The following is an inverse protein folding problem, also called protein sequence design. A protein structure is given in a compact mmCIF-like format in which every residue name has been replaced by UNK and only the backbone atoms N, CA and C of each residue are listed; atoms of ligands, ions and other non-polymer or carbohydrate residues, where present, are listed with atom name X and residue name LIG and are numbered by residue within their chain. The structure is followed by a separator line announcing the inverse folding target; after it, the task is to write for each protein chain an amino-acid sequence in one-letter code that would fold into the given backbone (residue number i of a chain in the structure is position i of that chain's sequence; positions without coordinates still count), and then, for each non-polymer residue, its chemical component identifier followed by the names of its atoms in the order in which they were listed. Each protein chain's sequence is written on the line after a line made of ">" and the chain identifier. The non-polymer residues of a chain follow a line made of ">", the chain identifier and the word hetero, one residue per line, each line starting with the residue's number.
data_IF_097059640872
#
_entry.id   IF_097059640872
#
_cell.length_a   1.000
_cell.length_b   1.000
_cell.length_c   1.000
_cell.angle_alpha   90.00
_cell.angle_beta   90.00
_cell.angle_gamma   90.00
#
_symmetry.space_group_name_H-M   'P 1'
#
loop_
_entity.id
_entity.type
_entity.pdbx_description
1 polymer ?
#
# COMPACT_ATOMS: atom_id res chain seq x y z
N UNK A 1 16.74 3.62 5.31
CA UNK A 1 15.91 4.25 3.44
C UNK A 1 15.77 3.54 2.91
N UNK A 2 15.25 1.99 2.66
CA UNK A 2 15.31 1.29 1.85
C UNK A 2 13.85 0.84 1.29
N UNK A 3 12.48 1.39 0.38
CA UNK A 3 12.19 1.46 -0.24
C UNK A 3 12.07 -0.42 -1.06
N UNK A 4 11.07 -1.57 -0.95
CA UNK A 4 11.63 -2.45 -1.14
C UNK A 4 9.89 -3.43 -1.59
N UNK A 5 9.81 -4.22 -2.51
CA UNK A 5 8.99 -5.14 -3.02
C UNK A 5 7.29 -4.50 -3.53
N UNK A 6 7.98 -3.22 -4.21
CA UNK A 6 6.73 -2.83 -5.05
C UNK A 6 5.84 -3.74 -5.73
N UNK A 7 3.94 -3.00 -5.80
CA UNK A 7 3.18 -3.79 -6.44
C UNK A 7 2.80 -3.07 -7.10
N UNK A 8 1.34 -3.08 -7.67
CA UNK A 8 1.01 -2.33 -8.96
C UNK A 8 0.00 -3.09 -9.54
N UNK A 9 -1.22 -2.01 -9.55
CA UNK A 9 -2.42 -1.84 -10.64
C UNK A 9 -3.15 -1.15 -10.87
N UNK A 10 -4.08 -1.31 -11.81
CA UNK A 10 -4.55 -0.35 -13.37
C UNK A 10 -6.07 -0.08 -13.16
N UNK A 11 -6.81 0.99 -13.31
CA UNK A 11 -7.65 1.12 -13.23
C UNK A 11 -8.05 1.10 -14.73
N UNK A 12 -9.70 0.84 -14.94
CA UNK A 12 -9.93 0.79 -16.50
C UNK A 12 -9.68 2.13 -17.29
N UNK A 13 -9.19 3.07 -17.02
CA UNK A 13 -8.99 4.96 -17.49
C UNK A 13 -7.67 4.95 -17.57
N UNK A 14 -6.88 3.91 -17.52
CA UNK A 14 -5.23 3.90 -17.16
C UNK A 14 -4.42 4.57 -15.65
N UNK A 15 -5.62 5.17 -15.06
CA UNK A 15 -4.72 5.38 -13.59
C UNK A 15 -4.52 4.05 -12.99
N UNK A 16 -3.18 4.64 -12.41
CA UNK A 16 -1.98 4.17 -11.98
C UNK A 16 -2.12 3.67 -10.19
N UNK A 17 -1.79 2.57 -9.35
CA UNK A 17 -1.79 2.51 -7.95
C UNK A 17 -0.62 1.74 -7.71
N UNK A 18 0.41 1.76 -7.44
CA UNK A 18 1.39 1.14 -6.07
C UNK A 18 1.32 1.68 -4.97
N UNK A 19 1.70 0.32 -4.64
CA UNK A 19 1.81 0.19 -3.16
C UNK A 19 3.51 -0.33 -3.01
N UNK A 20 4.02 -0.06 -1.70
CA UNK A 20 5.37 -0.30 -1.30
C UNK A 20 5.48 -0.20 -0.21
N UNK A 21 7.10 -1.30 0.84
CA UNK A 21 7.22 -1.27 2.33
C UNK A 21 8.62 -0.41 1.82
N UNK A 22 8.58 0.31 2.95
CA UNK A 22 10.21 1.49 3.35
C UNK A 22 9.98 1.27 4.70
N UNK A 23 11.15 0.82 5.19
CA UNK A 23 12.39 0.92 6.29
C UNK A 23 13.12 1.59 6.80
N UNK A 24 12.21 3.50 6.65
CA UNK A 24 12.82 4.95 6.74
C UNK A 24 13.02 4.64 8.12
N UNK A 25 11.76 4.62 8.86
CA UNK A 25 11.99 4.79 10.36
C UNK A 25 12.13 4.13 11.68
N UNK A 26 12.79 2.91 11.18
CA UNK A 26 13.03 1.41 12.46
C UNK A 26 12.28 0.47 11.92
N UNK A 27 10.75 0.57 11.88
CA UNK A 27 9.93 -0.26 11.66
C UNK A 27 9.70 -0.13 9.78
N UNK A 28 9.19 -1.19 9.56
CA UNK A 28 8.68 -1.65 7.90
C UNK A 28 7.18 -0.86 7.70
N UNK A 29 7.08 0.06 6.91
CA UNK A 29 5.24 0.67 6.92
C UNK A 29 5.07 0.21 5.31
N UNK A 30 3.75 0.35 5.09
CA UNK A 30 2.85 0.07 3.88
C UNK A 30 2.70 1.36 2.92
N UNK A 31 3.57 1.60 2.09
CA UNK A 31 3.10 2.70 1.43
C UNK A 31 2.17 2.77 0.04
N UNK A 32 1.67 3.63 -0.23
CA UNK A 32 0.59 4.02 -1.29
C UNK A 32 0.73 5.42 -2.42
N UNK A 33 0.58 5.17 -3.77
CA UNK A 33 0.76 5.84 -4.61
C UNK A 33 -0.23 6.37 -5.56
N UNK A 34 -1.31 7.10 -6.20
CA UNK A 34 -2.12 6.33 -7.18
C UNK A 34 -1.83 8.04 -7.62
N UNK A 35 -2.23 7.62 -9.28
CA UNK A 35 -2.62 8.45 -10.94
C UNK A 35 -3.86 9.05 -9.89
N UNK A 36 -4.29 9.94 -10.54
CA UNK A 36 -5.61 10.55 -10.94
C UNK A 36 -5.21 11.29 -12.42
N UNK A 37 -5.66 10.72 -13.43
CA UNK A 37 -5.28 11.66 -15.03
C UNK A 37 -3.99 11.92 -15.59
N UNK A 38 -3.39 9.98 -14.95
CA UNK A 38 -1.88 10.11 -15.06
C UNK A 38 -0.70 11.14 -14.55
N UNK A 39 -1.20 11.84 -13.56
CA UNK A 39 -0.81 12.83 -13.02
C UNK A 39 -0.53 12.11 -11.35
N UNK A 40 0.37 11.60 -11.02
CA UNK A 40 0.82 11.07 -9.40
C UNK A 40 0.37 11.63 -8.09
N UNK A 41 -0.15 11.39 -7.28
CA UNK A 41 -0.57 12.16 -6.15
C UNK A 41 0.91 12.17 -4.85
N UNK A 42 -0.15 12.26 -4.23
CA UNK A 42 1.21 12.54 -3.22
C UNK A 42 1.09 11.04 -2.33
N UNK A 43 1.88 10.82 -1.54
CA UNK A 43 2.38 9.11 -0.90
C UNK A 43 1.13 9.35 0.04
N UNK A 44 0.85 8.30 0.51
CA UNK A 44 -0.12 8.15 1.70
C UNK A 44 0.81 6.98 2.63
N UNK A 45 1.00 6.81 3.04
CA UNK A 45 0.84 5.92 4.51
C UNK A 45 -0.20 4.99 4.91
N UNK A 46 -0.02 3.74 4.81
CA UNK A 46 -1.91 2.90 4.74
C UNK A 46 -1.20 2.59 6.45
N UNK A 47 -0.31 1.96 6.64
CA UNK A 47 -0.63 1.32 8.14
C UNK A 47 0.60 2.50 8.92
N UNK A 48 -0.50 2.86 10.50
CA UNK A 48 0.20 3.75 10.53
C UNK A 48 0.33 3.17 12.14
N UNK A 49 1.76 2.87 12.42
CA UNK A 49 2.02 1.78 13.45
C UNK A 49 3.19 2.21 14.43
N UNK A 50 3.82 1.36 15.21
CA UNK A 50 4.95 0.84 15.47
C UNK A 50 5.35 -0.84 15.45
N UNK A 51 4.88 -1.30 14.32
CA UNK A 51 4.60 -2.99 14.43
C UNK A 51 5.19 -2.74 12.74
N UNK A 52 5.72 -4.21 12.18
CA UNK A 52 6.49 -4.02 11.09
C UNK A 52 5.24 -5.10 10.26
N UNK A 53 5.13 -3.86 9.04
CA UNK A 53 4.53 -4.53 7.80
C UNK A 53 4.97 -4.62 6.41
N UNK A 54 5.43 -6.10 5.89
CA UNK A 54 5.55 -6.09 4.80
C UNK A 54 5.26 -6.96 3.32
N UNK A 55 5.54 -7.06 2.18
CA UNK A 55 5.00 -7.84 1.07
C UNK A 55 3.89 -7.45 0.72
N UNK A 56 3.84 -5.92 0.42
CA UNK A 56 2.10 -5.44 0.35
C UNK A 56 2.27 -6.30 -1.31
N UNK A 57 0.59 -6.38 -1.86
CA UNK A 57 0.07 -6.81 -3.03
C UNK A 57 -1.07 -5.86 -3.03
N UNK A 58 -1.70 -5.50 -4.30
CA UNK A 58 -2.80 -4.58 -4.99
C UNK A 58 -4.04 -4.72 -5.63
N UNK A 59 -4.84 -4.81 -5.89
CA UNK A 59 -5.55 -5.07 -6.67
C UNK A 59 -6.72 -3.85 -7.08
N UNK A 60 -6.85 -3.83 -8.12
CA UNK A 60 -8.39 -2.69 -8.45
C UNK A 60 -9.68 -3.80 -8.52
N UNK A 61 -11.02 -3.38 -8.09
CA UNK A 61 -12.20 -4.22 -8.03
C UNK A 61 -12.98 -3.24 -7.35
N UNK A 62 -14.22 -3.55 -7.37
CA UNK A 62 -15.62 -3.04 -7.13
C UNK A 62 -15.39 -1.24 -7.21
N UNK A 63 -14.50 -0.86 -8.13
CA UNK A 63 -14.12 0.79 -7.95
C UNK A 63 -13.31 0.97 -6.18
N UNK A 64 -12.60 0.05 -5.88
CA UNK A 64 -11.85 0.35 -4.76
C UNK A 64 -10.48 -0.32 -5.47
N UNK A 65 -9.66 0.35 -4.32
CA UNK A 65 -8.09 0.01 -4.20
C UNK A 65 -8.13 -1.21 -3.56
N UNK A 66 -7.82 -2.20 -2.66
CA UNK A 66 -7.81 -3.35 -2.34
C UNK A 66 -5.97 -3.85 -1.99
N UNK A 67 -6.00 -3.93 -0.86
CA UNK A 67 -4.33 -3.71 -0.60
C UNK A 67 -4.08 -4.85 0.48
N UNK A 68 -3.11 -6.03 0.49
CA UNK A 68 -3.31 -6.70 1.58
C UNK A 68 -1.47 -6.53 1.80
N UNK A 69 -1.15 -7.28 3.27
CA UNK A 69 0.08 -6.88 3.35
C UNK A 69 0.53 -8.05 4.67
N UNK A 70 1.46 -8.23 5.12
CA UNK A 70 2.11 -9.17 6.30
C UNK A 70 2.12 -7.99 7.38
N UNK A 71 2.16 -8.48 8.67
CA UNK A 71 2.09 -7.76 9.59
C UNK A 71 2.40 -8.28 10.75
N UNK A 72 3.35 -7.83 12.08
CA UNK A 72 3.65 -8.62 13.13
C UNK A 72 3.19 -7.82 14.86
N UNK A 73 1.18 -7.26 14.50
CA UNK A 73 1.15 -6.35 15.91
C UNK A 73 0.44 -6.88 16.46
N UNK A 74 -0.01 -7.95 16.40
CA UNK A 74 -0.28 -9.38 17.58
C UNK A 74 0.77 -10.09 18.31
N UNK A 75 2.03 -10.09 17.53
CA UNK A 75 3.14 -10.81 19.01
C UNK A 75 3.37 -11.80 17.80
N UNK A 76 2.67 -12.25 16.59
CA UNK A 76 2.75 -13.29 15.20
C UNK A 76 2.38 -12.80 14.11
N UNK A 77 3.03 -13.20 13.15
CA UNK A 77 2.67 -12.55 11.54
C UNK A 77 1.01 -12.85 11.07
N UNK A 78 0.60 -12.59 10.71
CA UNK A 78 -0.93 -12.32 10.29
C UNK A 78 -0.59 -11.43 8.44
N UNK A 79 -1.89 -11.77 8.43
CA UNK A 79 -2.06 -11.54 6.87
C UNK A 79 -3.19 -10.17 7.56
N UNK A 80 -2.93 -8.91 6.75
CA UNK A 80 -3.79 -7.91 6.94
C UNK A 80 -4.67 -7.83 5.27
N UNK A 81 -5.88 -6.68 5.65
CA UNK A 81 -6.23 -6.84 4.61
C UNK A 81 -6.86 -4.76 5.07
N UNK A 82 -6.29 -4.38 3.77
CA UNK A 82 -7.26 -2.99 3.82
C UNK A 82 -7.65 -2.70 2.63
N UNK A 83 -8.69 -1.51 2.54
CA UNK A 83 -9.45 -1.23 0.71
C UNK A 83 -9.97 0.27 1.80
N UNK A 84 -9.87 1.31 0.27
CA UNK A 84 -9.63 2.61 0.17
C UNK A 84 -8.74 3.49 0.17
N UNK A 85 -7.47 3.07 -0.57
CA UNK A 85 -6.51 4.04 -0.38
C UNK A 85 -7.08 4.76 -1.86
N UNK A 86 -7.91 6.09 -1.35
CA UNK A 86 -7.91 7.18 -2.33
C UNK A 86 -9.25 6.50 -3.59
N UNK A 87 -9.93 7.07 -3.58
CA UNK A 87 -11.07 7.86 -4.47
C UNK A 87 -12.03 8.51 -4.17
N UNK A 88 -11.42 9.84 -4.56
CA UNK A 88 -12.71 10.84 -4.06
C UNK A 88 -13.29 12.03 -5.09
#
# INVERSE_FOLDING_TARGET
>A
MTSQDPAIAIEPDGDVHVVWEDLADGDSDIHYRGTNAQRWGAIQEVTIGTTSEKDPDVTYGDRKIHVVYTGDALSDWDIYYTYNMGTG
#
